data_IF_267354654348
#
_entry.id   IF_267354654348
#
_cell.length_a   1.000
_cell.length_b   1.000
_cell.length_c   1.000
_cell.angle_alpha   90.00
_cell.angle_beta   90.00
_cell.angle_gamma   90.00
#
_symmetry.space_group_name_H-M   'P 1'
#
loop_
_entity.id
_entity.type
_entity.pdbx_description
1 polymer ?
#
# COMPACT_ATOMS: atom_id res chain seq x y z
N UNK A 1 5.87 -8.91 20.47
CA UNK A 1 6.37 -8.14 19.32
C UNK A 1 7.92 -8.29 19.32
N UNK A 2 8.47 -9.24 18.29
CA UNK A 2 9.68 -9.31 18.46
C UNK A 2 9.88 -9.22 16.26
N UNK A 3 10.52 -7.65 16.06
CA UNK A 3 10.95 -7.63 15.31
C UNK A 3 12.04 -7.57 14.62
N UNK A 4 12.90 -8.62 15.13
CA UNK A 4 14.03 -9.11 14.66
C UNK A 4 14.23 -10.54 14.35
N UNK A 5 12.93 -10.90 14.34
CA UNK A 5 12.32 -12.12 14.00
C UNK A 5 11.85 -11.79 12.38
N UNK A 6 11.22 -10.68 12.14
CA UNK A 6 10.69 -10.42 11.19
C UNK A 6 11.87 -10.45 9.81
N UNK A 7 13.00 -9.59 9.94
CA UNK A 7 13.83 -9.97 8.93
C UNK A 7 14.60 -11.23 8.29
N UNK A 8 14.66 -12.26 9.45
CA UNK A 8 15.07 -13.60 9.03
C UNK A 8 13.92 -14.31 8.29
N UNK A 9 12.93 -14.14 8.61
CA UNK A 9 11.88 -14.82 8.24
C UNK A 9 11.33 -14.05 6.94
N UNK A 10 11.58 -13.10 6.50
CA UNK A 10 11.10 -12.85 5.37
C UNK A 10 12.35 -13.02 4.11
N UNK A 11 13.52 -13.22 4.72
CA UNK A 11 15.02 -13.71 4.03
C UNK A 11 14.49 -14.76 3.86
N UNK A 12 13.97 -15.80 4.47
CA UNK A 12 13.65 -17.01 4.20
C UNK A 12 12.69 -17.85 3.21
N UNK A 13 11.82 -16.67 3.38
CA UNK A 13 10.73 -16.86 2.37
C UNK A 13 11.12 -16.65 0.81
N UNK A 14 12.37 -15.77 0.48
CA UNK A 14 12.69 -15.12 -0.36
C UNK A 14 13.50 -15.31 -1.51
N UNK A 15 13.68 -15.97 -2.70
CA UNK A 15 14.92 -15.35 -3.09
C UNK A 15 16.33 -14.50 -3.17
N UNK A 16 17.72 -14.89 -3.11
CA UNK A 16 18.38 -13.92 -2.87
C UNK A 16 18.18 -12.56 -3.52
N UNK A 17 18.50 -11.73 -2.79
CA UNK A 17 18.79 -9.99 -2.81
C UNK A 17 19.35 -9.36 -2.10
N UNK A 18 20.16 -7.76 -2.32
CA UNK A 18 21.02 -7.21 -2.63
C UNK A 18 20.71 -5.85 -2.26
N UNK A 19 19.14 -5.09 -2.45
CA UNK A 19 18.86 -4.48 -2.12
C UNK A 19 17.49 -3.89 -1.56
N UNK A 20 16.64 -3.44 -0.43
CA UNK A 20 15.72 -2.89 -0.36
C UNK A 20 15.01 -1.78 -0.69
N UNK A 21 14.01 -1.35 -1.34
CA UNK A 21 13.32 -0.33 -1.21
C UNK A 21 12.34 -0.36 -0.63
N UNK A 22 12.16 1.06 0.67
CA UNK A 22 11.60 1.54 1.74
C UNK A 22 11.18 2.27 1.90
N UNK A 23 9.99 3.33 2.43
CA UNK A 23 10.20 4.64 2.53
C UNK A 23 9.99 4.57 4.22
N UNK A 24 9.29 2.87 4.24
CA UNK A 24 8.83 2.53 5.86
C UNK A 24 9.99 2.91 7.22
N UNK A 25 10.21 3.30 8.09
CA UNK A 25 11.39 4.03 8.55
C UNK A 25 11.79 2.92 10.18
N UNK A 26 10.51 1.98 10.33
CA UNK A 26 11.00 0.60 11.10
C UNK A 26 11.66 -0.07 9.97
N UNK A 27 10.73 -0.50 8.75
CA UNK A 27 11.92 -1.27 7.78
C UNK A 27 13.50 -0.77 7.49
N UNK A 28 13.36 0.21 7.60
CA UNK A 28 14.27 0.80 7.25
C UNK A 28 15.56 -0.05 8.31
N UNK A 29 15.08 0.52 9.14
CA UNK A 29 15.98 0.56 10.27
C UNK A 29 16.56 -1.44 10.71
N UNK A 30 15.52 -2.04 10.07
CA UNK A 30 16.08 -3.50 10.69
C UNK A 30 16.25 -3.70 9.57
N UNK A 31 16.22 -3.82 8.25
CA UNK A 31 17.24 -4.30 7.30
C UNK A 31 18.33 -3.37 7.21
N UNK A 32 18.79 -2.33 7.97
CA UNK A 32 20.05 -1.83 7.82
C UNK A 32 20.76 -2.82 8.79
N UNK A 33 20.04 -3.09 9.63
CA UNK A 33 20.51 -3.66 10.98
C UNK A 33 21.31 -5.00 10.71
N UNK A 34 20.40 -5.81 10.00
CA UNK A 34 21.07 -6.54 9.29
C UNK A 34 21.87 -6.80 7.88
N UNK A 35 22.40 -5.25 8.01
CA UNK A 35 23.52 -4.97 6.65
C UNK A 35 23.35 -5.40 5.44
N UNK A 36 21.93 -5.16 4.88
CA UNK A 36 21.52 -5.13 4.00
C UNK A 36 21.18 -3.49 3.47
N UNK A 37 21.49 -3.20 1.86
CA UNK A 37 21.86 -1.91 1.40
C UNK A 37 19.83 -1.45 1.33
N UNK A 38 19.51 -0.32 1.98
CA UNK A 38 18.45 -0.21 1.56
C UNK A 38 18.02 1.40 0.97
N UNK A 39 17.16 1.41 -0.22
CA UNK A 39 17.21 3.14 -0.89
C UNK A 39 15.52 3.01 -0.50
N UNK A 40 15.05 4.89 -0.62
CA UNK A 40 14.09 4.78 -0.61
C UNK A 40 13.70 5.77 -2.76
N UNK A 41 12.63 5.26 -2.59
CA UNK A 41 12.02 5.04 -4.27
C UNK A 41 11.30 6.30 -4.09
N UNK A 42 11.41 7.30 -5.37
CA UNK A 42 10.43 8.24 -5.46
C UNK A 42 9.17 8.19 -4.61
N UNK A 43 8.54 9.34 -3.98
CA UNK A 43 6.90 9.23 -3.97
C UNK A 43 6.28 9.91 -5.38
N UNK A 44 5.35 9.14 -6.31
CA UNK A 44 4.91 9.30 -7.65
C UNK A 44 3.85 10.13 -7.21
N UNK A 45 3.12 11.19 -7.63
CA UNK A 45 2.04 12.01 -8.16
C UNK A 45 1.34 12.19 -9.26
N UNK A 46 0.12 12.77 -9.13
CA UNK A 46 -0.17 12.65 -10.23
C UNK A 46 -0.86 14.12 -11.12
N UNK A 47 -0.93 14.81 -11.66
CA UNK A 47 -0.98 15.96 -12.05
C UNK A 47 -1.96 17.33 -11.50
N UNK A 48 -2.91 16.79 -10.50
CA UNK A 48 -3.64 17.33 -9.08
C UNK A 48 -2.58 17.22 -8.14
N UNK A 49 -1.39 17.05 -7.72
CA UNK A 49 -0.45 17.13 -6.59
C UNK A 49 -1.18 15.82 -5.87
N UNK A 50 -2.33 14.92 -5.81
CA UNK A 50 -2.46 13.86 -5.12
C UNK A 50 -1.49 12.76 -5.15
N UNK A 51 -1.22 12.48 -3.88
CA UNK A 51 -0.16 11.13 -3.77
C UNK A 51 -0.81 9.59 -4.66
N UNK A 52 0.09 8.67 -5.10
CA UNK A 52 -0.46 8.06 -5.54
C UNK A 52 -0.46 6.74 -4.43
N UNK A 53 -1.21 7.06 -3.51
CA UNK A 53 -1.78 6.67 -2.18
C UNK A 53 -2.54 5.11 -2.36
N UNK A 54 -2.69 4.03 -1.50
CA UNK A 54 -3.53 3.20 -1.06
C UNK A 54 -5.11 4.14 -0.39
N UNK A 55 -4.60 5.28 0.55
CA UNK A 55 -5.18 5.89 1.61
C UNK A 55 -6.08 6.66 0.56
N UNK A 56 -5.63 7.29 -0.53
CA UNK A 56 -6.21 8.53 -1.13
C UNK A 56 -7.53 7.49 -2.12
N UNK A 57 -7.02 6.17 -2.65
CA UNK A 57 -7.62 4.91 -3.50
C UNK A 57 -8.68 4.63 -2.64
N UNK A 58 -8.88 4.44 -1.51
CA UNK A 58 -9.49 3.81 -0.58
C UNK A 58 -11.04 5.22 0.04
N UNK A 59 -10.20 6.84 0.40
CA UNK A 59 -10.95 7.37 0.39
C UNK A 59 -11.75 7.20 -1.02
N UNK A 60 -11.59 7.54 -1.81
CA UNK A 60 -12.35 8.01 -3.30
C UNK A 60 -13.26 6.70 -3.48
N UNK A 61 -13.20 5.60 -3.41
CA UNK A 61 -14.00 4.28 -2.86
C UNK A 61 -14.75 4.69 -2.27
N UNK A 62 -14.84 4.65 -0.83
CA UNK A 62 -15.61 4.95 0.39
C UNK A 62 -16.76 6.37 0.34
N UNK A 63 -15.95 7.55 -0.62
CA UNK A 63 -17.05 8.53 -1.16
C UNK A 63 -18.01 8.09 -2.54
N UNK A 64 -17.40 6.42 -3.17
CA UNK A 64 -18.29 6.44 -4.08
C UNK A 64 -18.07 7.23 -5.50
N UNK A 65 -16.72 7.45 -5.38
CA UNK A 65 -16.00 8.80 -6.78
C UNK A 65 -15.70 8.02 -7.30
N UNK A 66 -16.18 6.55 -8.13
CA UNK A 66 -15.64 5.80 -9.14
C UNK A 66 -14.93 6.37 -10.17
N UNK A 67 -15.31 7.72 -11.05
CA UNK A 67 -14.28 8.27 -12.13
C UNK A 67 -13.49 9.03 -11.66
N UNK A 68 -13.26 9.28 -10.22
CA UNK A 68 -11.71 9.38 -10.16
C UNK A 68 -10.76 8.30 -9.54
N UNK A 69 -11.14 7.11 -8.63
CA UNK A 69 -10.42 6.32 -8.53
C UNK A 69 -9.98 5.08 -9.42
N UNK A 70 -10.64 4.96 -10.61
CA UNK A 70 -10.48 4.06 -11.45
C UNK A 70 -9.12 4.61 -12.70
N UNK A 71 -8.99 5.68 -12.34
CA UNK A 71 -7.47 6.67 -13.13
C UNK A 71 -6.78 6.66 -12.44
N UNK A 72 -6.79 5.79 -10.92
CA UNK A 72 -5.39 6.12 -9.82
C UNK A 72 -5.36 4.74 -10.14
N UNK A 73 -5.54 3.70 -10.14
CA UNK A 73 -5.01 2.33 -10.46
C UNK A 73 -4.94 2.20 -11.72
N UNK A 74 -3.90 0.57 -12.34
CA UNK A 74 -4.11 0.19 -13.35
C UNK A 74 -5.66 -0.18 -13.57
N UNK A 75 -5.69 -0.86 -15.36
CA UNK A 75 -6.98 -1.69 -15.17
C UNK A 75 -7.39 -2.77 -15.09
N UNK A 76 -6.03 -3.23 -14.94
CA UNK A 76 -6.56 -4.65 -14.17
C UNK A 76 -6.68 -4.81 -12.85
N UNK A 77 -6.06 -3.94 -12.59
CA UNK A 77 -6.84 -3.54 -10.83
C UNK A 77 -7.65 -3.15 -10.58
N UNK A 78 -8.51 -1.81 -11.20
CA UNK A 78 -10.05 -1.62 -11.43
C UNK A 78 -10.70 -3.39 -11.97
N UNK A 79 -10.53 -3.85 -12.61
CA UNK A 79 -11.42 -5.13 -13.08
C UNK A 79 -11.30 -5.90 -11.83
N UNK A 80 -10.17 -6.00 -11.26
CA UNK A 80 -9.86 -6.97 -10.20
C UNK A 80 -10.80 -7.01 -9.36
N UNK A 81 -10.48 -5.31 -8.47
CA UNK A 81 -11.60 -4.63 -7.71
C UNK A 81 -12.95 -4.90 -7.54
N UNK A 82 -13.26 -4.44 -8.71
CA UNK A 82 -14.78 -5.16 -9.47
C UNK A 82 -15.40 -6.70 -9.51
N UNK A 83 -14.41 -7.35 -9.62
CA UNK A 83 -14.43 -8.83 -9.91
C UNK A 83 -14.83 -9.20 -8.68
N UNK A 84 -13.72 -9.05 -7.23
CA UNK A 84 -13.75 -9.31 -6.04
C UNK A 84 -14.82 -8.86 -5.69
N UNK A 85 -15.74 -7.89 -5.85
CA UNK A 85 -16.40 -6.64 -5.18
C UNK A 85 -15.92 -5.78 -3.66
N UNK A 86 -14.92 -5.51 -4.20
CA UNK A 86 -13.83 -5.03 -3.08
C UNK A 86 -14.16 -3.65 -2.80
N UNK A 87 -14.88 -2.61 -3.67
CA UNK A 87 -15.53 -0.95 -3.89
C UNK A 87 -17.01 -1.41 -2.93
N UNK A 88 -17.97 -2.48 -3.01
CA UNK A 88 -18.95 -2.89 -1.95
C UNK A 88 -18.71 -2.77 -1.04
N UNK A 89 -17.57 -3.63 -0.93
CA UNK A 89 -17.30 -4.32 0.63
C UNK A 89 -16.13 -2.79 1.32
N UNK A 90 -15.77 -2.61 0.95
CA UNK A 90 -15.16 -0.88 1.41
C UNK A 90 -16.14 0.09 1.68
N UNK A 91 -16.96 0.43 1.32
CA UNK A 91 -18.23 1.03 1.47
C UNK A 91 -19.03 0.62 2.58
N UNK A 92 -19.55 -0.67 2.62
CA UNK A 92 -20.46 -1.32 3.28
C UNK A 92 -19.45 -1.28 4.92
N UNK A 93 -18.18 -1.10 4.77
CA UNK A 93 -17.35 -1.64 6.11
C UNK A 93 -17.14 -0.39 6.58
N UNK A 94 -16.96 0.98 5.72
CA UNK A 94 -17.23 2.72 6.20
C UNK A 94 -18.42 2.89 7.26
N UNK A 95 -19.84 2.51 6.21
CA UNK A 95 -21.07 2.31 6.89
C UNK A 95 -21.07 2.20 8.01
N UNK A 96 -20.50 0.92 8.15
CA UNK A 96 -20.63 0.25 9.61
C UNK A 96 -20.33 1.38 11.01
N UNK A 97 -19.14 2.51 10.75
CA UNK A 97 -18.14 3.43 11.49
C UNK A 97 -18.46 4.53 11.09
N UNK A 98 -19.52 4.80 11.71
CA UNK A 98 -19.81 6.47 11.35
C UNK A 98 -18.71 7.28 12.59
N UNK A 99 -17.48 7.85 11.86
CA UNK A 99 -16.75 8.31 13.53
C UNK A 99 -14.89 8.42 12.85
N UNK A 100 -14.54 7.34 12.61
CA UNK A 100 -13.18 7.60 12.65
C UNK A 100 -12.52 7.80 11.48
N UNK A 101 -12.13 8.72 10.64
CA UNK A 101 -11.88 9.39 9.87
C UNK A 101 -11.83 10.69 9.54
#
# INVERSE_FOLDING_TARGET
>A
NNHAIWVKYIISLLPKFDIVYTQNPLTKILFEKEKFKVAAQEIYTNEYGKIYSGTDVRNEISNRHEDVWKNMVSADTYKFIKMIGGDERLINLTSLTPGYF
#
